data_IF_819669131485
#
_entry.id   IF_819669131485
#
_cell.length_a   1.000
_cell.length_b   1.000
_cell.length_c   1.000
_cell.angle_alpha   90.00
_cell.angle_beta   90.00
_cell.angle_gamma   90.00
#
_symmetry.space_group_name_H-M   'P 1'
#
loop_
_entity.id
_entity.type
_entity.pdbx_description
1 polymer ?
#
# COMPACT_ATOMS: atom_id res chain seq x y z
N UNK A 1 -40.48 9.90 -18.44
CA UNK A 1 -40.22 10.35 -17.43
C UNK A 1 -39.35 12.22 -17.43
N UNK A 2 -39.98 13.12 -16.84
CA UNK A 2 -39.71 14.67 -17.26
C UNK A 2 -38.16 14.81 -15.99
N UNK A 3 -37.89 13.50 -15.25
CA UNK A 3 -36.85 13.93 -14.57
C UNK A 3 -36.62 12.15 -13.43
N UNK A 4 -35.89 11.42 -13.17
CA UNK A 4 -36.08 10.33 -11.95
C UNK A 4 -35.20 10.51 -10.48
N UNK A 5 -35.89 10.31 -9.74
CA UNK A 5 -35.49 10.57 -8.35
C UNK A 5 -35.19 8.77 -8.28
N UNK A 6 -33.61 8.20 -8.08
CA UNK A 6 -33.24 7.15 -8.02
C UNK A 6 -32.96 6.66 -6.07
N UNK A 7 -33.59 5.62 -5.53
CA UNK A 7 -33.11 5.96 -4.13
C UNK A 7 -32.16 4.64 -4.01
N UNK A 8 -31.16 4.79 -3.07
CA UNK A 8 -30.31 4.15 -2.70
C UNK A 8 -31.12 2.77 -1.37
N UNK A 9 -30.71 1.71 -1.58
CA UNK A 9 -31.42 0.68 -1.23
C UNK A 9 -30.92 0.73 0.18
N UNK A 10 -29.77 0.86 0.30
CA UNK A 10 -29.15 0.72 1.70
C UNK A 10 -28.93 1.62 2.97
N UNK A 11 -29.29 1.67 4.07
CA UNK A 11 -29.52 2.46 5.19
C UNK A 11 -27.67 3.01 5.61
N UNK A 12 -27.43 4.92 5.88
CA UNK A 12 -26.27 5.04 5.78
C UNK A 12 -25.06 5.21 5.42
N UNK A 13 -25.62 4.31 3.90
CA UNK A 13 -24.79 4.36 2.65
C UNK A 13 -24.72 5.89 1.76
N UNK A 14 -23.49 6.72 1.05
CA UNK A 14 -23.53 7.65 0.20
C UNK A 14 -24.42 7.63 -0.52
N UNK A 15 -24.57 8.55 -1.62
CA UNK A 15 -25.49 8.80 -2.74
C UNK A 15 -24.24 8.83 -3.57
N UNK A 16 -24.19 7.90 -4.68
CA UNK A 16 -23.24 8.04 -5.88
C UNK A 16 -23.67 8.36 -7.09
N UNK A 17 -22.79 9.06 -8.01
CA UNK A 17 -22.82 9.47 -9.34
C UNK A 17 -23.46 8.24 -10.19
N UNK A 18 -24.79 7.98 -10.47
CA UNK A 18 -24.95 6.74 -11.69
C UNK A 18 -24.61 6.94 -12.88
N UNK A 19 -23.68 6.27 -13.42
CA UNK A 19 -23.49 5.83 -14.71
C UNK A 19 -24.55 6.18 -15.42
N UNK A 20 -24.21 7.11 -16.88
CA UNK A 20 -25.46 7.85 -17.39
C UNK A 20 -25.76 7.37 -19.46
N UNK A 21 -26.26 6.77 -19.98
CA UNK A 21 -26.50 6.36 -21.46
C UNK A 21 -25.96 7.79 -21.94
N UNK A 22 -25.30 8.92 -22.71
CA UNK A 22 -25.35 10.07 -23.38
C UNK A 22 -26.71 10.40 -24.18
N UNK A 23 -27.48 9.07 -24.90
CA UNK A 23 -28.30 9.00 -25.55
C UNK A 23 -29.88 8.91 -24.97
N UNK A 24 -29.74 8.91 -23.31
CA UNK A 24 -30.88 9.46 -22.83
C UNK A 24 -30.77 10.64 -22.49
N UNK A 25 -31.49 11.60 -22.44
CA UNK A 25 -31.85 12.92 -21.80
C UNK A 25 -32.60 13.26 -20.93
N UNK A 26 -33.58 12.14 -19.98
CA UNK A 26 -34.07 12.04 -18.30
C UNK A 26 -32.91 12.53 -17.45
N UNK A 27 -33.33 13.73 -16.90
CA UNK A 27 -32.50 13.68 -15.77
C UNK A 27 -32.58 13.06 -14.46
N UNK A 28 -31.37 12.35 -14.17
CA UNK A 28 -31.71 11.69 -12.91
C UNK A 28 -31.12 11.88 -11.74
N UNK A 29 -31.42 11.74 -10.60
CA UNK A 29 -31.08 12.15 -8.96
C UNK A 29 -30.92 11.06 -8.75
N UNK A 30 -29.78 10.46 -7.54
CA UNK A 30 -29.66 9.98 -6.55
C UNK A 30 -29.76 10.31 -5.32
N UNK A 31 -30.99 10.00 -4.52
CA UNK A 31 -30.99 10.57 -2.91
C UNK A 31 -30.21 9.16 -2.24
N UNK A 32 -30.16 9.31 -0.64
CA UNK A 32 -30.09 9.07 0.35
C UNK A 32 -30.91 7.78 0.35
N UNK A 33 -30.95 6.65 1.23
CA UNK A 33 -32.27 6.09 2.02
C UNK A 33 -32.93 6.38 2.63
N UNK A 34 -32.86 7.28 3.41
CA UNK A 34 -32.95 7.98 4.34
C UNK A 34 -33.89 8.96 3.96
N UNK A 35 -33.13 10.09 2.90
CA UNK A 35 -34.62 10.93 2.32
C UNK A 35 -35.16 10.11 1.44
N UNK A 36 -34.96 9.28 0.64
CA UNK A 36 -36.13 8.24 0.35
C UNK A 36 -37.19 7.77 1.00
N UNK A 37 -37.32 7.23 1.99
CA UNK A 37 -38.55 7.20 2.72
C UNK A 37 -38.92 8.29 3.11
N UNK A 38 -38.38 9.63 3.46
CA UNK A 38 -39.15 10.97 3.62
C UNK A 38 -40.13 11.34 2.22
N UNK A 39 -39.44 11.20 1.30
CA UNK A 39 -40.22 11.24 -0.01
C UNK A 39 -40.51 10.45 -0.45
N UNK A 40 -41.06 9.19 -0.02
CA UNK A 40 -42.15 8.26 0.18
C UNK A 40 -43.27 8.45 0.56
N UNK A 41 -43.38 8.95 2.09
CA UNK A 41 -44.05 9.30 2.40
C UNK A 41 -44.66 10.42 2.35
N UNK A 42 -44.18 11.47 2.06
CA UNK A 42 -44.80 12.54 1.54
C UNK A 42 -45.45 12.54 0.28
N UNK A 43 -45.18 11.99 -0.71
CA UNK A 43 -45.63 11.48 -2.17
C UNK A 43 -47.34 10.68 -1.29
N UNK A 44 -47.18 10.18 -0.94
CA UNK A 44 -48.67 9.71 -0.18
C UNK A 44 -49.60 10.68 0.56
N UNK A 45 -48.84 12.02 1.08
CA UNK A 45 -49.47 12.91 1.24
C UNK A 45 -49.83 14.28 0.25
N UNK A 46 -49.76 13.65 -1.21
CA UNK A 46 -49.67 14.68 -2.21
C UNK A 46 -48.87 15.52 -2.62
N UNK A 47 -47.46 15.64 -1.66
CA UNK A 47 -46.19 16.63 -1.61
C UNK A 47 -46.08 16.87 -3.31
N UNK A 48 -46.16 17.58 -3.90
CA UNK A 48 -45.86 18.41 -5.22
C UNK A 48 -44.09 18.26 -5.21
N UNK A 49 -43.32 17.47 -5.63
CA UNK A 49 -42.27 17.56 -5.48
C UNK A 49 -41.63 18.50 -6.60
N UNK A 50 -40.95 19.87 -6.41
CA UNK A 50 -39.97 20.11 -7.54
C UNK A 50 -38.59 20.18 -7.49
N UNK A 51 -38.05 19.25 -8.55
CA UNK A 51 -37.16 19.05 -8.59
C UNK A 51 -36.03 20.33 -8.96
N UNK A 52 -35.27 21.12 -8.06
CA UNK A 52 -34.41 22.32 -8.99
C UNK A 52 -33.17 21.74 -9.42
N UNK A 53 -32.93 21.22 -10.27
CA UNK A 53 -31.39 20.74 -11.09
C UNK A 53 -30.90 22.40 -11.22
N UNK A 54 -29.94 22.29 -9.37
CA UNK A 54 -28.66 24.26 -9.76
C UNK A 54 -27.58 23.43 -10.48
N UNK A 55 -27.29 23.83 -11.17
CA UNK A 55 -25.39 23.77 -11.34
C UNK A 55 -24.95 23.86 -9.76
N UNK A 56 -24.62 22.29 -9.17
CA UNK A 56 -23.98 22.32 -7.73
C UNK A 56 -22.38 22.37 -8.35
N UNK A 57 -21.53 23.53 -7.38
CA UNK A 57 -20.33 22.77 -7.06
C UNK A 57 -20.49 21.03 -7.28
N UNK A 58 -19.78 21.07 -8.39
CA UNK A 58 -19.38 19.69 -8.62
C UNK A 58 -17.67 19.60 -7.91
N UNK A 59 -17.24 18.66 -7.31
CA UNK A 59 -15.90 18.62 -7.48
C UNK A 59 -15.94 17.47 -8.90
N UNK A 60 -15.12 17.68 -10.13
CA UNK A 60 -15.15 17.32 -11.30
C UNK A 60 -13.80 16.04 -11.33
N UNK A 61 -14.24 14.71 -11.16
CA UNK A 61 -13.10 13.46 -11.02
C UNK A 61 -12.07 13.74 -12.40
N UNK A 62 -12.45 14.68 -13.08
CA UNK A 62 -11.06 14.98 -14.20
C UNK A 62 -9.81 15.60 -13.29
N UNK A 63 -10.52 15.99 -12.54
CA UNK A 63 -9.38 16.90 -11.47
C UNK A 63 -8.69 16.56 -10.63
N UNK A 64 -8.73 14.74 -9.80
CA UNK A 64 -8.59 13.99 -9.67
C UNK A 64 -7.55 13.08 -9.69
N UNK A 65 -6.58 13.63 -10.14
CA UNK A 65 -5.51 12.35 -10.57
C UNK A 65 -5.51 11.27 -10.25
N UNK A 66 -5.45 11.09 -9.04
CA UNK A 66 -5.70 9.19 -8.52
C UNK A 66 -7.14 8.66 -9.26
N UNK A 67 -8.31 9.08 -9.85
CA UNK A 67 -8.96 8.83 -10.48
C UNK A 67 -8.67 8.57 -12.19
N UNK A 68 -8.10 9.48 -12.31
CA UNK A 68 -7.43 9.68 -14.08
C UNK A 68 -6.31 8.01 -13.79
N UNK A 69 -5.66 8.47 -13.41
CA UNK A 69 -4.29 7.04 -12.59
C UNK A 69 -5.27 5.94 -12.73
N UNK A 70 -6.29 5.76 -11.96
CA UNK A 70 -6.72 4.27 -12.05
C UNK A 70 -7.90 4.08 -12.92
N UNK A 71 -8.68 4.87 -13.74
CA UNK A 71 -9.33 4.48 -15.09
C UNK A 71 -7.93 4.29 -15.91
N UNK A 72 -7.07 4.47 -16.18
CA UNK A 72 -5.57 4.10 -17.20
C UNK A 72 -5.25 2.69 -16.63
N UNK A 73 -4.98 2.61 -15.20
CA UNK A 73 -4.80 1.36 -14.47
C UNK A 73 -5.91 0.16 -15.29
N UNK A 74 -6.95 0.53 -15.57
CA UNK A 74 -8.23 -0.93 -16.04
C UNK A 74 -6.81 -0.49 -17.59
N UNK A 75 -7.37 -0.12 -18.44
CA UNK A 75 -6.44 0.16 -20.08
C UNK A 75 -4.60 -0.77 -19.71
N UNK A 76 -4.69 -0.82 -18.96
CA UNK A 76 -2.95 -1.46 -18.61
C UNK A 76 -3.66 -3.14 -18.38
N UNK A 77 -4.10 -2.84 -17.20
CA UNK A 77 -4.02 -4.40 -16.57
C UNK A 77 -5.35 -5.69 -17.41
N UNK A 78 -6.07 -5.15 -18.30
CA UNK A 78 -6.62 -5.74 -19.12
C UNK A 78 -5.66 -6.07 -20.61
N UNK A 79 -5.05 -5.81 -20.52
CA UNK A 79 -4.13 -5.53 -22.14
C UNK A 79 -2.59 -6.41 -21.55
N UNK A 80 -2.13 -5.96 -20.42
CA UNK A 80 -1.10 -7.14 -19.93
C UNK A 80 -1.59 -8.56 -20.25
N UNK A 81 -2.18 -8.74 -19.21
CA UNK A 81 -3.40 -9.80 -18.54
C UNK A 81 -3.33 -10.77 -19.86
N UNK A 82 -3.05 -12.29 -19.58
CA UNK A 82 -3.55 -13.33 -21.20
C UNK A 82 -2.77 -12.77 -22.32
N UNK A 83 -2.10 -11.42 -22.49
CA UNK A 83 -1.85 -10.59 -23.38
C UNK A 83 -2.93 -10.13 -24.65
N UNK A 84 -2.00 -9.04 -24.91
CA UNK A 84 -2.84 -8.04 -25.70
C UNK A 84 -4.25 -8.40 -26.94
N UNK A 85 -4.35 -9.99 -27.27
CA UNK A 85 -5.50 -10.28 -27.72
C UNK A 85 -6.42 -10.65 -27.08
N UNK A 86 -6.23 -10.94 -25.98
CA UNK A 86 -7.34 -10.98 -24.41
C UNK A 86 -7.61 -9.88 -23.63
N UNK A 87 -8.32 -9.00 -24.22
CA UNK A 87 -8.76 -7.91 -22.84
C UNK A 87 -9.79 -8.34 -21.82
N UNK A 88 -10.55 -9.92 -21.84
CA UNK A 88 -11.41 -9.84 -21.19
C UNK A 88 -10.59 -10.75 -20.17
N UNK A 89 -9.69 -10.79 -19.63
CA UNK A 89 -8.92 -11.92 -18.69
C UNK A 89 -9.57 -11.11 -16.99
N UNK A 90 -10.06 -10.34 -17.09
CA UNK A 90 -10.50 -10.09 -15.44
C UNK A 90 -11.54 -9.59 -14.59
N UNK A 91 -12.15 -10.98 -15.09
CA UNK A 91 -13.97 -11.06 -15.23
C UNK A 91 -14.07 -12.21 -14.28
N UNK A 92 -12.73 -12.91 -13.51
CA UNK A 92 -13.88 -13.70 -12.88
C UNK A 92 -13.50 -13.08 -11.08
N UNK A 93 -13.92 -13.69 -9.99
CA UNK A 93 -14.40 -13.43 -8.54
C UNK A 93 -13.24 -13.16 -7.81
N UNK A 94 -12.03 -13.50 -7.90
CA UNK A 94 -11.13 -13.01 -7.61
C UNK A 94 -10.23 -12.05 -8.32
N UNK A 95 -10.65 -11.74 -9.39
CA UNK A 95 -9.62 -10.44 -10.27
C UNK A 95 -9.17 -9.72 -9.41
N UNK A 96 -8.18 -9.29 -9.79
CA UNK A 96 -7.01 -8.26 -8.63
C UNK A 96 -7.06 -6.38 -9.75
N UNK A 97 -8.07 -6.29 -10.78
CA UNK A 97 -7.60 -5.20 -11.66
C UNK A 97 -7.99 -4.43 -11.05
N UNK A 98 -9.13 -4.00 -10.50
CA UNK A 98 -9.52 -3.11 -9.48
C UNK A 98 -8.07 -2.72 -8.35
N UNK A 99 -7.23 -3.74 -8.08
CA UNK A 99 -6.06 -3.17 -7.34
C UNK A 99 -4.78 -2.77 -8.14
N UNK A 100 -4.71 -2.96 -8.98
CA UNK A 100 -3.78 -2.69 -9.83
C UNK A 100 -4.07 -1.15 -10.25
N UNK A 101 -5.21 -0.97 -10.83
CA UNK A 101 -5.29 0.72 -10.87
C UNK A 101 -5.09 1.17 -10.05
N UNK A 102 -5.80 1.01 -8.52
CA UNK A 102 -5.54 2.07 -7.20
C UNK A 102 -3.83 1.84 -6.89
N UNK A 103 -3.11 0.25 -7.15
CA UNK A 103 -1.77 0.88 -6.92
C UNK A 103 -0.89 2.01 -8.32
N UNK A 104 -1.58 2.15 -9.17
CA UNK A 104 -1.12 2.90 -10.25
C UNK A 104 -1.78 4.72 -9.22
N UNK A 105 -2.49 4.53 -9.29
CA UNK A 105 -2.96 5.73 -8.49
C UNK A 105 -2.31 6.44 -7.59
N UNK A 106 -1.91 5.21 -5.94
CA UNK A 106 -1.11 5.59 -5.28
C UNK A 106 0.79 6.10 -5.46
N UNK A 107 0.94 4.86 -6.41
CA UNK A 107 2.40 4.88 -6.52
C UNK A 107 3.01 6.40 -7.28
N UNK A 108 2.07 6.76 -7.97
CA UNK A 108 2.10 8.27 -8.92
C UNK A 108 1.90 9.29 -8.44
N UNK A 109 1.12 9.48 -7.07
CA UNK A 109 1.12 10.31 -5.85
C UNK A 109 2.32 10.42 -5.07
N UNK A 110 2.91 9.32 -4.89
CA UNK A 110 4.16 9.39 -3.82
C UNK A 110 5.09 10.26 -4.22
N UNK A 111 5.89 10.92 -2.83
CA UNK A 111 6.41 12.14 -2.14
C UNK A 111 7.66 12.34 -1.74
N UNK A 112 8.94 12.87 -1.82
CA UNK A 112 9.74 12.79 -0.72
C UNK A 112 9.24 13.46 0.74
N UNK A 113 9.15 12.31 1.76
CA UNK A 113 8.60 12.69 2.85
C UNK A 113 7.44 11.97 3.42
N UNK A 114 6.82 11.31 2.48
CA UNK A 114 5.72 10.35 2.83
C UNK A 114 6.09 9.16 3.39
N UNK A 115 5.29 8.40 4.04
CA UNK A 115 5.49 7.51 5.50
C UNK A 115 4.85 5.89 5.05
N UNK A 116 5.22 5.04 5.30
CA UNK A 116 4.97 3.52 4.92
C UNK A 116 3.23 3.82 5.43
N UNK A 117 3.02 4.18 7.03
CA UNK A 117 2.14 4.22 8.24
C UNK A 117 1.17 5.36 7.32
N UNK A 118 1.52 6.22 6.50
CA UNK A 118 0.50 6.74 5.84
C UNK A 118 -0.51 6.71 5.51
N UNK A 119 -2.04 7.13 5.90
CA UNK A 119 -3.35 6.62 5.51
C UNK A 119 -3.69 7.08 4.22
N UNK A 120 -3.61 6.78 2.93
CA UNK A 120 -4.00 6.86 1.72
C UNK A 120 -5.47 6.49 1.39
N UNK A 121 -5.90 7.49 1.00
CA UNK A 121 -7.39 7.02 0.57
C UNK A 121 -7.65 7.73 -1.15
N UNK A 122 -8.51 7.01 -1.17
CA UNK A 122 -8.50 6.98 -2.97
C UNK A 122 -9.83 8.02 -3.85
N UNK A 123 -9.70 8.75 -4.44
CA UNK A 123 -11.03 9.64 -4.43
C UNK A 123 -11.75 10.55 -3.30
N UNK A 124 -10.50 10.94 -2.75
CA UNK A 124 -10.77 11.72 -1.43
C UNK A 124 -11.61 13.03 -1.98
N UNK A 125 -11.25 14.00 -2.81
CA UNK A 125 -11.63 15.41 -3.37
C UNK A 125 -12.43 14.88 -4.45
N UNK A 126 -12.74 13.68 -5.10
CA UNK A 126 -13.83 13.49 -5.89
C UNK A 126 -15.50 13.53 -4.38
N UNK A 127 -14.62 12.83 -3.39
CA UNK A 127 -15.70 12.76 -2.69
C UNK A 127 -16.43 13.43 -1.54
N UNK A 128 -15.42 14.96 -1.49
CA UNK A 128 -15.81 16.12 -0.62
C UNK A 128 -14.96 15.83 0.80
N UNK A 129 -13.94 14.95 0.62
CA UNK A 129 -13.03 15.21 1.95
C UNK A 129 -11.80 15.25 1.95
N UNK A 130 -11.37 15.79 3.25
CA UNK A 130 -9.92 16.13 3.03
C UNK A 130 -8.95 15.47 2.29
N UNK A 131 -8.03 16.09 2.06
CA UNK A 131 -6.48 14.97 1.57
C UNK A 131 -6.26 13.88 2.06
N UNK A 132 -6.49 14.14 3.51
CA UNK A 132 -6.38 12.66 4.90
C UNK A 132 -7.68 12.32 4.73
N UNK A 133 -8.66 12.09 3.65
CA UNK A 133 -9.58 11.24 3.85
C UNK A 133 -9.51 9.69 4.28
N UNK A 134 -10.54 8.60 4.45
CA UNK A 134 -10.29 7.29 3.86
C UNK A 134 -10.73 7.12 2.58
N UNK A 135 -11.16 7.83 2.28
CA UNK A 135 -11.65 8.06 0.47
C UNK A 135 -12.75 6.81 0.39
N UNK A 136 -13.00 6.13 -0.74
CA UNK A 136 -13.83 5.25 -0.93
C UNK A 136 -13.80 3.94 -1.32
N UNK A 137 -12.76 3.26 -0.84
CA UNK A 137 -12.45 1.93 -0.47
C UNK A 137 -12.53 1.99 1.25
N UNK A 138 -12.85 0.02 1.55
CA UNK A 138 -12.57 -0.23 3.09
C UNK A 138 -12.52 0.40 4.43
N UNK A 139 -11.08 0.63 4.12
CA UNK A 139 -9.82 1.10 4.67
C UNK A 139 -8.76 1.91 2.86
N UNK A 140 -8.11 2.65 4.00
CA UNK A 140 -6.64 3.90 3.53
C UNK A 140 -5.90 2.51 3.43
N UNK A 141 -4.84 2.92 1.97
CA UNK A 141 -3.78 2.20 2.13
C UNK A 141 -3.05 2.83 2.86
N UNK A 142 -2.37 1.80 3.55
CA UNK A 142 -1.12 1.82 4.86
C UNK A 142 -0.44 0.50 5.05
N UNK A 143 0.57 0.97 5.79
CA UNK A 143 1.26 -0.67 6.15
C UNK A 143 1.21 -1.24 7.32
N UNK A 144 0.22 0.29 8.30
CA UNK A 144 -0.54 0.15 9.67
C UNK A 144 -1.83 -1.38 9.45
N UNK A 145 -1.48 -2.04 10.40
CA UNK A 145 -2.38 -3.65 10.13
C UNK A 145 -3.94 -2.65 11.28
N UNK A 146 -3.52 -1.86 11.94
CA UNK A 146 -4.68 -1.33 12.93
C UNK A 146 -5.39 -0.32 11.82
N UNK A 147 -5.05 0.30 11.08
CA UNK A 147 -5.80 1.28 10.22
C UNK A 147 -6.07 0.11 8.91
N UNK A 148 -5.81 -0.32 8.37
CA UNK A 148 -5.93 -1.23 7.09
C UNK A 148 -5.58 -2.99 7.18
N UNK A 149 -6.74 -3.35 8.07
CA UNK A 149 -6.20 -4.86 8.72
C UNK A 149 -6.45 -5.89 7.99
N UNK A 150 -6.60 -5.87 6.57
CA UNK A 150 -6.73 -6.94 5.35
C UNK A 150 -5.89 -7.38 5.03
N UNK A 151 -6.05 -8.96 5.34
CA UNK A 151 -5.73 -10.35 4.93
C UNK A 151 -6.35 -10.83 3.71
N UNK A 152 -5.92 -12.17 3.09
CA UNK A 152 -5.98 -12.52 1.97
C UNK A 152 -7.59 -13.30 2.26
N UNK A 153 -8.02 -13.84 3.43
CA UNK A 153 -9.17 -14.11 3.66
C UNK A 153 -10.13 -13.57 3.40
N UNK A 154 -10.34 -11.74 3.83
CA UNK A 154 -11.00 -11.04 3.79
C UNK A 154 -11.86 -10.70 2.33
N UNK A 155 -11.22 -11.37 1.52
CA UNK A 155 -11.93 -11.60 -0.09
C UNK A 155 -13.79 -12.20 0.05
N UNK A 156 -13.57 -13.32 0.86
CA UNK A 156 -14.95 -13.13 0.86
C UNK A 156 -15.84 -12.45 1.64
N UNK A 157 -16.13 -11.07 2.56
CA UNK A 157 -16.52 -10.22 3.27
C UNK A 157 -16.74 -9.09 2.29
N UNK A 158 -16.30 -8.42 1.27
CA UNK A 158 -15.83 -7.86 0.88
C UNK A 158 -16.42 -7.43 -1.06
N UNK A 159 -16.96 -6.58 -1.43
CA UNK A 159 -17.61 -6.58 -2.46
C UNK A 159 -16.59 -6.93 -3.80
N UNK A 160 -16.87 -7.45 -4.65
CA UNK A 160 -16.37 -7.93 -6.08
C UNK A 160 -16.65 -6.80 -7.14
N UNK A 161 -15.41 -5.89 -7.65
CA UNK A 161 -14.29 -6.35 -7.62
C UNK A 161 -13.79 -5.31 -6.54
N UNK A 162 -14.49 -4.37 -5.98
CA UNK A 162 -13.98 -3.07 -5.82
C UNK A 162 -13.17 -3.62 -4.51
N UNK A 163 -14.00 -4.12 -3.38
CA UNK A 163 -13.14 -4.89 -2.16
C UNK A 163 -12.18 -5.58 -2.26
N UNK A 164 -12.78 -6.55 -2.88
CA UNK A 164 -11.34 -7.70 -3.69
C UNK A 164 -10.05 -6.98 -3.99
N UNK A 165 -10.22 -6.15 -5.49
CA UNK A 165 -8.69 -5.25 -5.40
C UNK A 165 -8.13 -4.49 -4.19
N UNK A 166 -8.60 -3.98 -3.38
CA UNK A 166 -8.55 -3.22 -2.37
C UNK A 166 -7.82 -4.05 -1.67
N UNK A 167 -7.83 -5.56 -1.23
CA UNK A 167 -7.25 -6.29 -0.54
C UNK A 167 -5.87 -6.66 -1.01
N UNK A 168 -6.09 -6.75 -2.37
CA UNK A 168 -4.34 -6.86 -3.66
C UNK A 168 -4.01 -5.94 -3.94
N UNK A 169 -4.27 -4.47 -3.76
CA UNK A 169 -3.64 -3.19 -3.45
C UNK A 169 -2.94 -3.28 -2.02
N UNK A 170 -3.73 -3.66 -1.43
CA UNK A 170 -3.06 -3.52 0.07
C UNK A 170 -1.94 -3.94 0.25
N UNK A 171 -1.72 -5.26 -0.62
CA UNK A 171 -0.65 -6.78 -0.49
C UNK A 171 0.69 -5.75 -1.35
N UNK A 172 0.63 -5.12 -2.63
CA UNK A 172 1.22 -4.37 -3.63
C UNK A 172 1.81 -3.22 -2.78
N UNK A 173 1.39 -2.41 -1.86
CA UNK A 173 1.20 -1.39 -1.17
C UNK A 173 2.64 -1.92 -0.21
N UNK A 174 2.48 -2.94 0.75
CA UNK A 174 3.26 -3.06 1.84
C UNK A 174 4.62 -3.96 0.78
N UNK A 175 3.97 -4.29 -0.18
CA UNK A 175 5.29 -4.70 -0.89
C UNK A 175 6.32 -3.41 -1.60
N UNK A 176 5.66 -2.32 -1.81
CA UNK A 176 6.10 -1.56 -2.30
C UNK A 176 7.19 -0.67 -1.72
N UNK A 177 6.60 -0.45 0.03
CA UNK A 177 7.36 -0.12 1.05
C UNK A 177 8.63 -1.07 1.39
N UNK A 178 8.64 -2.25 1.28
CA UNK A 178 9.31 -3.01 1.56
C UNK A 178 10.79 -2.98 0.33
N UNK A 179 10.46 -2.71 -0.54
CA UNK A 179 11.16 -1.98 -1.82
C UNK A 179 12.02 -1.18 -1.47
N UNK A 180 11.01 0.13 -1.09
CA UNK A 180 11.49 1.82 -1.02
C UNK A 180 12.68 1.43 0.31
N UNK A 181 12.28 0.80 1.47
CA UNK A 181 12.94 0.41 2.59
C UNK A 181 14.75 0.41 2.29
N UNK A 182 14.15 -1.29 1.34
CA UNK A 182 15.50 -1.51 0.57
C UNK A 182 16.37 -1.25 -0.24
N UNK A 183 16.08 0.15 -1.19
CA UNK A 183 16.80 0.42 -2.91
C UNK A 183 16.68 2.08 -1.89
N UNK A 184 15.68 2.84 -1.33
CA UNK A 184 15.32 3.93 -1.33
C UNK A 184 14.60 4.52 -2.43
N UNK A 185 13.61 5.49 -1.97
CA UNK A 185 12.50 5.84 -2.94
C UNK A 185 13.25 7.04 -4.10
N UNK A 186 12.86 7.45 -4.83
CA UNK A 186 13.46 8.22 -6.01
C UNK A 186 12.18 8.75 -6.82
N UNK A 187 11.87 9.89 -6.17
CA UNK A 187 11.49 11.21 -6.93
C UNK A 187 10.85 11.25 -8.26
N UNK A 188 11.87 10.88 -9.26
CA UNK A 188 11.87 11.03 -10.95
C UNK A 188 11.38 9.29 -10.91
N UNK A 189 9.98 9.81 -11.28
CA UNK A 189 9.03 8.41 -12.01
C UNK A 189 9.59 7.43 -13.31
N UNK A 190 10.49 8.25 -14.25
CA UNK A 190 11.01 7.51 -14.90
C UNK A 190 12.53 7.32 -14.50
N UNK A 191 12.97 7.77 -13.57
CA UNK A 191 13.89 6.79 -13.26
C UNK A 191 13.68 5.13 -11.77
N UNK A 192 13.63 4.24 -12.42
CA UNK A 192 13.38 3.43 -11.96
C UNK A 192 13.92 2.50 -11.18
N UNK A 193 15.36 3.21 -10.76
CA UNK A 193 16.09 2.42 -9.71
C UNK A 193 15.84 2.42 -7.96
N UNK A 194 14.79 3.23 -7.61
CA UNK A 194 14.62 2.96 -6.51
C UNK A 194 13.85 2.01 -6.55
N UNK A 195 12.95 1.46 -4.95
CA UNK A 195 12.11 0.75 -4.90
C UNK A 195 10.75 0.77 -5.40
N UNK A 196 10.52 2.05 -5.54
CA UNK A 196 9.19 2.37 -6.06
C UNK A 196 8.92 2.15 -7.17
N UNK A 197 10.48 2.56 -8.03
CA UNK A 197 10.48 2.18 -9.38
C UNK A 197 11.00 0.37 -9.74
N UNK A 198 11.30 0.06 -9.26
CA UNK A 198 11.24 -1.84 -9.07
C UNK A 198 9.89 -2.31 -8.79
N UNK A 199 9.20 -1.72 -7.82
CA UNK A 199 7.83 -1.87 -7.71
C UNK A 199 6.98 -2.14 -8.76
N UNK A 200 7.33 -0.53 -9.68
CA UNK A 200 6.17 -0.46 -10.25
C UNK A 200 7.06 -1.48 -12.28
N UNK A 201 8.06 -1.57 -11.71
CA UNK A 201 8.65 -3.02 -13.44
C UNK A 201 7.81 -4.12 -12.86
N UNK A 202 7.73 -4.59 -11.38
CA UNK A 202 7.53 -5.86 -11.24
C UNK A 202 6.02 -6.20 -11.03
N UNK A 203 4.93 -5.03 -10.76
CA UNK A 203 4.31 -5.03 -11.09
C UNK A 203 3.24 -5.02 -12.80
N UNK A 204 4.25 -4.53 -13.76
CA UNK A 204 4.21 -3.74 -14.74
C UNK A 204 4.34 -5.35 -15.49
N UNK A 205 5.25 -6.22 -15.28
CA UNK A 205 5.75 -7.56 -15.59
C UNK A 205 4.63 -9.00 -15.14
N UNK A 206 4.65 -8.49 -13.70
CA UNK A 206 3.71 -10.02 -13.13
C UNK A 206 2.25 -9.74 -13.92
N UNK A 207 2.01 -8.81 -14.74
CA UNK A 207 0.55 -8.31 -15.62
C UNK A 207 0.68 -8.97 -16.71
N UNK A 208 2.33 -9.01 -16.85
CA UNK A 208 2.07 -9.76 -18.65
C UNK A 208 2.64 -11.57 -18.62
N UNK A 209 3.03 -12.16 -17.32
CA UNK A 209 3.63 -13.50 -16.82
C UNK A 209 2.42 -14.10 -16.24
N UNK A 210 1.32 -13.26 -15.32
CA UNK A 210 0.34 -13.93 -15.40
C UNK A 210 -0.73 -14.62 -15.93
N UNK A 211 -1.68 -15.93 -15.80
CA UNK A 211 -2.45 -16.57 -16.98
C UNK A 211 -3.79 -15.67 -16.92
N UNK A 212 -4.40 -16.00 -17.79
CA UNK A 212 -6.21 -15.25 -18.49
C UNK A 212 -7.11 -15.88 -16.93
N UNK A 213 -7.88 -15.21 -16.39
CA UNK A 213 -8.33 -14.91 -15.09
C UNK A 213 -8.24 -15.56 -13.99
N UNK A 214 -6.75 -14.97 -13.58
CA UNK A 214 -6.45 -15.62 -12.53
C UNK A 214 -6.64 -15.10 -11.09
N UNK A 215 -6.03 -15.88 -10.15
CA UNK A 215 -6.73 -15.37 -8.45
C UNK A 215 -5.64 -15.24 -7.90
N UNK A 216 -5.16 -15.03 -6.74
CA UNK A 216 -4.36 -13.85 -6.09
C UNK A 216 -2.76 -14.60 -5.65
N UNK A 217 -3.03 -16.02 -6.08
CA UNK A 217 -1.53 -16.41 -5.72
C UNK A 217 -0.76 -16.83 -7.35
N UNK A 218 -1.91 -16.68 -8.34
CA UNK A 218 -1.37 -16.89 -9.44
C UNK A 218 -0.59 -15.19 -10.03
N UNK A 219 -0.78 -14.24 -9.36
CA UNK A 219 -0.70 -12.89 -9.40
C UNK A 219 0.78 -12.78 -8.81
N UNK A 220 0.76 -13.04 -7.41
CA UNK A 220 1.94 -12.75 -6.63
C UNK A 220 3.13 -13.76 -7.01
N UNK A 221 2.39 -15.28 -7.61
CA UNK A 221 3.72 -16.06 -8.04
C UNK A 221 4.19 -15.48 -9.60
N UNK A 222 3.95 -14.68 -10.00
CA UNK A 222 4.20 -13.82 -11.48
C UNK A 222 4.84 -12.66 -11.15
N UNK A 223 4.24 -12.08 -9.90
CA UNK A 223 5.19 -11.15 -9.74
C UNK A 223 6.45 -11.23 -9.53
N UNK A 224 7.12 -12.95 -8.73
CA UNK A 224 7.80 -13.07 -8.25
C UNK A 224 8.72 -14.26 -9.24
N UNK A 225 8.16 -14.27 -10.74
CA UNK A 225 8.54 -15.04 -11.68
C UNK A 225 9.31 -13.10 -12.59
N UNK A 226 8.87 -12.28 -12.47
CA UNK A 226 9.20 -10.41 -13.00
C UNK A 226 10.39 -10.95 -12.14
N UNK A 227 10.39 -10.76 -10.66
CA UNK A 227 11.10 -10.51 -10.34
C UNK A 227 12.77 -11.43 -10.19
N UNK A 228 12.53 -12.76 -10.75
CA UNK A 228 13.56 -13.63 -11.14
C UNK A 228 13.68 -13.05 -12.25
N UNK A 229 12.95 -12.69 -13.43
CA UNK A 229 13.04 -12.70 -14.92
C UNK A 229 13.82 -11.16 -14.59
N UNK A 230 13.58 -9.96 -14.51
CA UNK A 230 14.12 -8.53 -14.43
C UNK A 230 15.29 -8.26 -13.36
N UNK A 231 15.56 -8.62 -12.18
CA UNK A 231 16.38 -8.88 -11.13
C UNK A 231 17.12 -10.17 -10.69
N UNK A 232 16.76 -10.99 -11.33
CA UNK A 232 17.81 -12.43 -10.60
C UNK A 232 17.39 -12.93 -9.70
N UNK A 233 15.89 -12.36 -9.39
CA UNK A 233 15.09 -12.57 -7.63
C UNK A 233 15.66 -12.57 -6.80
N UNK A 234 16.74 -10.84 -6.84
CA UNK A 234 17.32 -10.02 -5.88
C UNK A 234 15.74 -9.82 -4.52
N UNK A 235 15.28 -9.59 -5.10
CA UNK A 235 14.02 -8.87 -4.33
C UNK A 235 12.77 -9.86 -3.76
N UNK A 236 13.48 -11.30 -3.87
CA UNK A 236 12.20 -11.85 -3.68
C UNK A 236 11.46 -12.06 -2.28
N UNK A 237 12.84 -12.00 -1.84
CA UNK A 237 12.69 -12.04 -0.06
C UNK A 237 11.01 -10.50 0.81
N UNK A 238 11.59 -9.12 0.10
CA UNK A 238 10.42 -8.74 0.04
C UNK A 238 9.62 -8.44 -0.35
N UNK A 239 9.29 -8.93 -1.20
CA UNK A 239 7.89 -10.03 -2.10
C UNK A 239 7.44 -10.33 -1.38
N UNK A 240 7.98 -11.86 -0.81
CA UNK A 240 7.79 -12.39 0.44
C UNK A 240 6.87 -12.22 1.62
N UNK A 241 7.38 -11.17 2.30
CA UNK A 241 7.03 -10.89 2.91
C UNK A 241 5.80 -9.74 3.20
N UNK A 242 5.78 -8.96 2.21
CA UNK A 242 4.89 -8.06 2.10
C UNK A 242 3.56 -9.23 1.87
N UNK A 243 3.48 -9.92 1.20
CA UNK A 243 2.06 -11.02 0.37
C UNK A 243 2.14 -12.34 1.89
N UNK A 244 2.83 -12.78 2.23
CA UNK A 244 2.52 -13.60 3.61
C UNK A 244 1.97 -12.60 4.75
N UNK A 245 2.33 -11.35 4.54
CA UNK A 245 2.24 -10.63 6.20
C UNK A 245 0.78 -10.16 6.00
N UNK A 246 0.16 -10.28 4.97
CA UNK A 246 -1.36 -10.23 4.26
C UNK A 246 -2.09 -11.54 4.15
N UNK A 247 -1.32 -12.87 4.23
CA UNK A 247 -2.19 -14.39 4.10
C UNK A 247 -2.23 -14.62 3.23
N UNK A 248 -1.08 -14.21 2.48
CA UNK A 248 -0.62 -14.69 0.99
C UNK A 248 0.70 -15.46 0.38
N UNK A 249 1.68 -15.94 1.84
CA UNK A 249 2.29 -16.42 1.88
C UNK A 249 2.21 -18.29 1.18
N UNK A 250 3.37 -18.65 1.44
CA UNK A 250 4.10 -20.20 0.37
C UNK A 250 3.12 -20.74 0.37
N UNK A 251 2.37 -21.32 1.61
CA UNK A 251 1.33 -22.39 1.57
C UNK A 251 0.56 -22.11 0.90
N UNK A 252 -0.29 -20.90 0.91
CA UNK A 252 -1.68 -19.98 0.65
C UNK A 252 -2.31 -20.65 -0.50
N UNK A 253 -3.32 -21.07 -0.36
CA UNK A 253 -4.30 -21.76 -2.09
C UNK A 253 -5.27 -20.64 -2.01
N UNK A 254 -5.65 -20.60 -3.40
CA UNK A 254 -6.29 -19.90 -4.02
C UNK A 254 -7.70 -20.64 -4.08
N UNK A 255 -7.89 -21.80 -4.43
CA UNK A 255 -9.10 -22.65 -4.70
C UNK A 255 -9.43 -22.26 -5.96
N UNK A 256 -10.58 -21.54 -6.30
CA UNK A 256 -11.13 -21.82 -7.71
C UNK A 256 -11.29 -20.37 -8.09
N UNK A 257 -10.46 -19.36 -9.59
CA UNK A 257 -10.76 -18.02 -9.42
C UNK A 257 -11.83 -17.47 -9.47
N UNK A 258 -13.49 -18.42 -9.38
CA UNK A 258 -14.65 -17.91 -9.96
C UNK A 258 -15.11 -18.01 -8.29
N UNK A 259 -14.74 -17.85 -7.01
CA UNK A 259 -15.27 -18.32 -5.89
C UNK A 259 -14.04 -17.88 -5.02
N UNK A 260 -14.37 -16.93 -4.03
CA UNK A 260 -13.88 -15.85 -3.09
C UNK A 260 -13.67 -16.74 -1.89
N UNK A 261 -14.28 -18.13 -1.71
CA UNK A 261 -14.47 -18.57 -0.21
C UNK A 261 -13.89 -19.93 -0.07
N UNK A 262 -13.49 -20.42 -1.36
CA UNK A 262 -12.51 -22.01 -1.09
C UNK A 262 -11.06 -21.65 -1.03
N UNK A 263 -10.19 -20.19 -0.76
CA UNK A 263 -8.94 -20.19 -0.86
C UNK A 263 -8.70 -20.23 0.71
N UNK A 264 -7.43 -20.76 1.04
CA UNK A 264 -6.86 -20.33 2.41
C UNK A 264 -5.73 -19.77 2.65
N UNK A 265 -5.54 -19.05 3.84
CA UNK A 265 -4.14 -18.49 4.14
C UNK A 265 -2.96 -18.85 4.49
N UNK A 266 -1.84 -18.37 4.19
CA UNK A 266 -0.53 -18.67 4.74
C UNK A 266 0.09 -17.21 4.96
N UNK A 267 1.13 -17.56 6.08
CA UNK A 267 1.60 -16.24 6.40
C UNK A 267 3.03 -16.46 6.74
N UNK A 268 3.32 -17.62 5.99
CA UNK A 268 4.80 -18.36 6.26
C UNK A 268 5.62 -17.93 4.98
N UNK A 269 7.19 -17.25 4.72
CA UNK A 269 7.91 -17.03 3.93
C UNK A 269 8.67 -18.13 3.62
N UNK A 270 9.77 -17.88 2.60
CA UNK A 270 10.94 -19.09 2.21
C UNK A 270 11.72 -18.86 3.47
N UNK A 271 12.40 -20.25 3.85
CA UNK A 271 13.62 -20.29 4.79
C UNK A 271 14.41 -19.56 4.71
N UNK A 272 15.02 -18.95 3.32
CA UNK A 272 15.82 -18.37 3.13
C UNK A 272 15.44 -16.77 2.83
N UNK A 273 14.11 -16.53 3.28
CA UNK A 273 13.72 -15.20 3.58
C UNK A 273 13.26 -15.01 5.18
N UNK A 274 12.98 -16.07 6.33
CA UNK A 274 13.04 -16.20 7.47
C UNK A 274 14.86 -15.48 7.80
N UNK A 275 14.72 -14.26 8.55
CA UNK A 275 15.69 -14.00 9.44
C UNK A 275 16.05 -14.67 10.64
N UNK A 276 17.10 -15.16 10.64
CA UNK A 276 17.30 -15.91 11.64
C UNK A 276 17.70 -14.46 13.07
N UNK A 277 17.20 -15.05 14.41
CA UNK A 277 17.38 -14.36 15.44
C UNK A 277 18.94 -14.37 15.65
N UNK A 278 19.43 -13.46 15.91
CA UNK A 278 21.12 -13.77 15.87
C UNK A 278 21.11 -12.84 17.44
N UNK A 279 21.80 -13.66 18.88
CA UNK A 279 21.55 -13.18 20.28
C UNK A 279 22.48 -12.11 20.57
N UNK A 280 22.42 -10.65 20.36
CA UNK A 280 23.04 -9.39 20.28
C UNK A 280 23.89 -9.42 21.78
N UNK A 281 24.30 -10.21 22.21
CA UNK A 281 25.08 -10.30 23.31
C UNK A 281 25.91 -8.62 23.86
N UNK A 282 25.29 -8.60 24.95
CA UNK A 282 26.20 -7.33 25.34
C UNK A 282 26.80 -6.95 26.52
N UNK A 283 28.19 -7.28 26.43
CA UNK A 283 29.07 -7.16 27.80
C UNK A 283 29.24 -6.32 28.54
N UNK A 284 27.67 -6.21 29.54
CA UNK A 284 27.38 -5.31 30.83
C UNK A 284 26.28 -5.28 31.18
N UNK A 285 25.31 -5.80 30.53
CA UNK A 285 23.61 -5.52 31.17
C UNK A 285 22.82 -6.24 30.13
N UNK A 286 22.30 -7.08 30.53
CA UNK A 286 21.19 -7.36 29.69
C UNK A 286 20.20 -6.19 29.53
N UNK A 287 19.68 -6.63 27.66
CA UNK A 287 18.84 -4.92 27.81
C UNK A 287 17.91 -5.91 27.06
N UNK A 288 16.47 -5.75 27.51
CA UNK A 288 15.36 -6.73 27.29
C UNK A 288 14.89 -6.14 25.95
N UNK A 289 14.11 -7.25 25.23
CA UNK A 289 13.65 -7.25 23.71
C UNK A 289 12.68 -6.31 24.25
N UNK A 290 12.33 -5.23 22.57
CA UNK A 290 11.86 -4.31 23.34
C UNK A 290 11.77 -2.73 23.92
N UNK A 291 12.88 -2.92 24.63
CA UNK A 291 13.45 -1.35 24.91
C UNK A 291 14.34 -0.24 24.35
N UNK A 292 13.52 1.13 24.37
CA UNK A 292 14.20 2.53 24.00
C UNK A 292 14.80 2.27 24.55
N UNK A 293 16.30 2.51 24.28
CA UNK A 293 17.29 2.88 25.73
C UNK A 293 18.25 3.96 25.06
N UNK A 294 18.89 4.91 25.46
CA UNK A 294 19.89 5.92 24.48
C UNK A 294 21.62 5.09 25.14
N UNK A 295 22.00 4.62 24.90
CA UNK A 295 23.54 4.04 24.87
C UNK A 295 24.33 4.56 24.54
N UNK A 296 24.62 5.48 25.63
CA UNK A 296 26.01 6.21 25.53
C UNK A 296 26.95 5.88 25.77
N UNK A 297 27.17 4.56 25.02
CA UNK A 297 29.13 4.24 25.13
C UNK A 297 29.23 3.43 24.01
N UNK A 298 30.61 2.84 23.63
CA UNK A 298 31.21 2.46 22.64
C UNK A 298 30.87 0.64 22.10
N UNK A 299 31.20 0.44 21.26
CA UNK A 299 31.15 -1.23 20.34
C UNK A 299 32.49 -1.84 19.86
N UNK A 300 32.58 -3.02 19.39
CA UNK A 300 33.73 -3.85 18.71
C UNK A 300 33.82 -5.17 17.77
N UNK A 301 34.80 -4.86 16.53
CA UNK A 301 34.69 -5.64 15.67
C UNK A 301 36.20 -6.53 15.28
N UNK A 302 35.73 -7.33 14.08
CA UNK A 302 36.77 -8.49 13.72
C UNK A 302 37.64 -7.36 12.66
N UNK A 303 38.58 -6.94 13.90
CA UNK A 303 39.98 -6.77 12.83
C UNK A 303 40.58 -5.87 11.57
N UNK A 304 39.22 -5.32 11.29
CA UNK A 304 39.34 -4.68 9.75
C UNK A 304 39.24 -3.18 10.63
N UNK A 305 39.92 -2.19 9.45
CA UNK A 305 40.27 -0.73 10.40
C UNK A 305 38.91 0.30 9.63
N UNK A 306 38.25 0.54 10.33
CA UNK A 306 37.29 1.34 9.48
C UNK A 306 37.57 3.20 9.30
N UNK A 307 37.68 3.76 8.77
CA UNK A 307 38.32 5.00 8.82
C UNK A 307 37.14 6.34 8.67
N UNK A 308 37.64 7.55 8.81
CA UNK A 308 36.80 8.55 8.37
C UNK A 308 36.42 8.76 6.97
N UNK A 309 35.32 8.50 6.80
CA UNK A 309 34.67 8.73 4.96
C UNK A 309 34.47 7.71 4.61
N UNK A 310 34.27 6.34 5.53
CA UNK A 310 33.97 4.90 5.14
C UNK A 310 32.05 4.56 4.93
N UNK A 311 31.87 4.44 3.89
CA UNK A 311 30.46 4.20 4.08
C UNK A 311 30.36 2.24 4.32
N UNK A 312 29.69 2.10 5.64
CA UNK A 312 30.02 0.62 6.04
C UNK A 312 28.11 0.28 6.20
N UNK A 313 28.45 -1.00 6.02
CA UNK A 313 26.56 -1.20 5.65
C UNK A 313 26.97 -3.07 6.42
N UNK A 314 26.19 -2.92 7.40
CA UNK A 314 25.96 -3.60 8.73
C UNK A 314 25.35 -4.70 8.52
N UNK A 315 25.43 -6.21 9.00
CA UNK A 315 24.74 -7.28 8.86
C UNK A 315 25.11 -7.44 10.38
N UNK A 316 23.48 -8.37 10.85
CA UNK A 316 23.53 -8.93 11.89
C UNK A 316 24.29 -9.94 12.53
N UNK A 317 25.02 -9.84 13.90
CA UNK A 317 25.86 -10.94 14.10
C UNK A 317 27.39 -10.25 13.79
N UNK A 318 27.44 -9.05 13.45
CA UNK A 318 29.07 -8.15 13.78
C UNK A 318 28.70 -7.38 14.48
N UNK A 319 29.84 -7.07 15.35
CA UNK A 319 30.29 -6.24 16.24
C UNK A 319 31.23 -4.94 15.62
N UNK A 320 31.26 -3.78 16.32
CA UNK A 320 32.22 -2.48 15.50
C UNK A 320 32.83 -2.17 15.96
N UNK A 321 34.26 -2.33 16.01
CA UNK A 321 35.40 -1.34 16.60
C UNK A 321 35.73 -0.27 16.19
N UNK A 322 35.87 0.72 16.75
CA UNK A 322 36.39 2.16 16.91
C UNK A 322 37.18 2.35 17.50
N UNK A 323 38.49 2.90 16.47
CA UNK A 323 40.19 3.46 16.98
C UNK A 323 39.74 4.38 18.10
N UNK A 324 40.66 4.40 18.73
CA UNK A 324 41.12 5.41 20.31
C UNK A 324 41.24 6.66 20.24
N UNK A 325 41.42 7.18 18.26
CA UNK A 325 41.07 8.60 17.53
C UNK A 325 39.99 9.00 17.14
N UNK A 326 39.00 8.04 17.36
CA UNK A 326 37.56 8.65 17.16
C UNK A 326 37.06 9.69 18.06
N UNK A 327 37.56 11.11 17.70
CA UNK A 327 36.32 12.54 18.54
C UNK A 327 35.14 12.07 18.19
N UNK A 328 34.27 12.07 18.82
CA UNK A 328 32.55 12.65 18.66
C UNK A 328 32.52 14.14 18.96
N UNK A 329 32.74 14.56 17.83
CA UNK A 329 32.86 16.17 17.91
C UNK A 329 31.78 16.77 18.31
N UNK A 330 31.57 17.33 19.32
CA UNK A 330 30.21 17.66 19.96
C UNK A 330 28.87 17.27 19.44
N UNK A 331 27.57 17.49 19.93
CA UNK A 331 26.60 15.91 20.47
C UNK A 331 25.90 15.69 19.50
N UNK A 332 26.89 14.29 19.18
CA UNK A 332 26.31 13.20 17.96
C UNK A 332 26.10 11.42 18.75
N UNK A 333 25.06 11.18 18.81
CA UNK A 333 24.38 10.14 19.04
C UNK A 333 24.21 8.94 18.17
N UNK A 334 25.46 7.79 18.07
CA UNK A 334 24.81 6.97 17.20
C UNK A 334 23.43 6.15 17.52
N UNK A 335 22.40 6.39 16.62
CA UNK A 335 21.64 5.36 17.05
C UNK A 335 21.91 3.98 15.89
N UNK A 336 21.92 2.89 16.39
CA UNK A 336 21.90 1.73 16.03
C UNK A 336 20.27 1.30 15.49
N UNK A 337 19.59 0.85 14.60
CA UNK A 337 18.29 0.37 14.47
C UNK A 337 18.20 -1.12 14.67
N UNK A 338 18.07 -1.94 15.47
CA UNK A 338 18.30 -3.29 15.87
C UNK A 338 16.55 -3.62 15.58
N UNK A 339 16.11 -4.23 14.31
CA UNK A 339 15.23 -4.52 14.55
C UNK A 339 15.21 -5.82 14.51
N UNK A 340 13.29 -6.56 14.99
CA UNK A 340 13.35 -8.05 15.49
C UNK A 340 13.28 -8.26 14.06
N UNK A 341 13.45 -9.78 14.06
CA UNK A 341 13.44 -10.41 12.54
C UNK A 341 11.78 -10.71 11.94
N UNK A 342 11.18 -10.22 13.47
CA UNK A 342 9.69 -11.15 13.17
C UNK A 342 8.46 -9.95 12.75
N UNK A 343 8.07 -10.56 11.29
CA UNK A 343 7.06 -9.54 10.93
C UNK A 343 5.62 -10.53 11.70
N UNK A 344 5.82 -11.93 12.23
CA UNK A 344 4.60 -12.79 12.47
C UNK A 344 3.89 -12.21 14.32
N UNK A 345 3.98 -10.93 14.55
CA UNK A 345 3.57 -10.56 15.09
C UNK A 345 1.78 -10.12 15.30
N UNK A 346 1.56 -12.01 15.59
CA UNK A 346 -0.20 -11.95 15.36
C UNK A 346 -1.12 -10.92 16.10
N UNK A 347 -2.00 -10.17 15.42
CA UNK A 347 -3.20 -9.80 15.36
C UNK A 347 -3.99 -9.67 16.94
N UNK A 348 -3.50 -8.39 17.88
CA UNK A 348 -3.54 -8.73 18.69
C UNK A 348 -2.80 -7.95 20.10
N UNK A 349 -1.33 -7.94 19.46
CA UNK A 349 -0.03 -6.74 20.50
C UNK A 349 -0.21 -5.42 20.06
N UNK A 350 -0.80 -4.59 20.93
CA UNK A 350 -0.52 -3.28 20.60
C UNK A 350 1.02 -2.88 21.44
N UNK A 351 1.54 -2.84 20.15
CA UNK A 351 2.97 -1.68 20.14
C UNK A 351 2.58 -0.63 20.37
N UNK A 352 2.60 -0.14 21.43
CA UNK A 352 2.64 1.68 21.21
C UNK A 352 3.56 2.25 20.57
N UNK A 353 3.16 3.42 19.22
CA UNK A 353 3.95 4.63 18.92
C UNK A 353 5.50 4.54 19.33
N UNK A 354 6.14 4.62 18.28
CA UNK A 354 7.24 5.70 17.38
C UNK A 354 8.10 5.49 16.55
N UNK A 355 8.29 6.19 15.62
CA UNK A 355 9.22 6.31 14.74
C UNK A 355 9.88 4.93 13.86
N UNK A 356 9.06 4.94 12.50
CA UNK A 356 9.79 4.09 11.95
C UNK A 356 10.80 4.99 10.23
N UNK A 357 11.91 5.15 10.70
CA UNK A 357 12.89 5.51 9.68
C UNK A 357 14.23 6.18 9.64
N UNK A 358 15.07 5.70 9.80
CA UNK A 358 16.93 6.24 9.09
C UNK A 358 17.17 7.17 8.21
N UNK A 359 16.82 8.33 7.69
CA UNK A 359 17.31 8.87 6.88
C UNK A 359 18.12 9.63 6.92
N UNK A 360 19.44 9.40 5.81
CA UNK A 360 20.49 10.09 5.98
C UNK A 360 20.45 11.65 5.42
N UNK A 361 20.09 12.90 6.22
CA UNK A 361 20.28 14.06 5.37
C UNK A 361 21.88 14.60 5.50
N UNK A 362 22.29 14.99 4.96
CA UNK A 362 23.84 15.42 4.47
C UNK A 362 24.00 16.95 4.96
N UNK A 363 24.66 16.55 6.50
CA UNK A 363 25.02 17.77 7.00
C UNK A 363 26.24 18.59 6.70
N UNK A 364 26.17 19.84 5.94
CA UNK A 364 26.88 20.34 5.66
C UNK A 364 26.56 22.18 6.59
N UNK A 365 27.62 21.93 7.81
CA UNK A 365 27.80 22.64 7.95
C UNK A 365 28.84 24.07 7.37
N UNK A 366 27.63 24.93 7.17
CA UNK A 366 28.02 26.25 7.95
C UNK A 366 26.53 27.80 7.70
N UNK A 367 27.22 28.04 9.18
CA UNK A 367 26.12 29.41 9.35
C UNK A 367 24.94 29.93 8.83
N UNK A 368 24.49 29.56 9.74
CA UNK A 368 23.37 30.96 10.29
C UNK A 368 21.80 30.95 9.30
N UNK A 369 20.81 31.02 9.69
CA UNK A 369 19.59 32.08 9.97
C UNK A 369 18.27 31.62 8.94
N UNK A 370 16.55 31.36 9.41
CA UNK A 370 15.83 31.73 9.00
C UNK A 370 15.12 30.84 8.13
N UNK A 371 13.19 31.28 8.56
CA UNK A 371 12.48 30.48 8.31
C UNK A 371 11.84 30.85 6.65
N UNK A 372 11.33 29.86 5.84
CA UNK A 372 10.07 30.34 4.75
C UNK A 372 10.80 30.15 3.45
N UNK A 373 10.88 29.93 2.28
CA UNK A 373 9.24 29.78 1.63
C UNK A 373 9.22 28.17 1.70
#
# INVERSE_FOLDING_TARGET
AIGVIVCNNNPGERVFTMGGDPQQAIPAVMVSYEDCQILKAEIANGLTVTIKISAVKVQDSDLDNGIIAHEYGHGISNRLTGGASMPNCLTNQEQMGEGWSDFFALLLQMKPGDLETDANGIGTYASWQNATGGGIRPFPYTTDMGVNPFTYNDIDGVSIPHGVGSVWCTMLWDMTWNLIERHGFQPDVYNITGGNGIAMQLVMEGMKLQPCSPGFVDGRDAILAADTLLFGGANSCEIWRAFARRGLGVDALQGSTNDVTDGTESYVTPVSCQCTDQNVTYSGVSIPNGTEDRANTTISIDNSTIQSGDNVSLTAGQEISVQPTFELVNPATLLLDIRPCDDSVLPGSIMPDQEKMVRILKSNTSTNFIRSK
#
